data_IF_022486774389
#
_entry.id   IF_022486774389
#
_cell.length_a   1.000
_cell.length_b   1.000
_cell.length_c   1.000
_cell.angle_alpha   90.00
_cell.angle_beta   90.00
_cell.angle_gamma   90.00
#
_symmetry.space_group_name_H-M   'P 1'
#
loop_
_entity.id
_entity.type
_entity.pdbx_description
1 polymer ?
#
# COMPACT_ATOMS: atom_id res chain seq x y z
N UNK A 1 15.47 5.62 -19.81
CA UNK A 1 14.31 5.37 -19.36
C UNK A 1 14.44 6.38 -18.25
N UNK A 2 13.54 8.12 -18.51
CA UNK A 2 13.27 9.01 -17.97
C UNK A 2 11.91 9.34 -17.15
N UNK A 3 11.07 8.11 -17.83
CA UNK A 3 9.67 8.13 -18.24
C UNK A 3 9.05 8.00 -16.64
N UNK A 4 9.56 6.91 -16.00
CA UNK A 4 9.04 6.89 -14.10
C UNK A 4 9.56 6.99 -13.47
N UNK A 5 10.86 8.13 -13.76
CA UNK A 5 11.43 8.53 -11.97
C UNK A 5 10.81 9.36 -11.31
N UNK A 6 9.55 10.00 -11.34
CA UNK A 6 8.56 10.59 -10.80
C UNK A 6 7.83 9.60 -10.11
N UNK A 7 6.90 8.58 -10.53
CA UNK A 7 6.73 7.37 -9.87
C UNK A 7 7.59 7.12 -9.04
N UNK A 8 8.75 7.21 -8.94
CA UNK A 8 9.73 5.99 -8.52
C UNK A 8 10.56 6.60 -7.00
N UNK A 9 10.74 7.85 -7.60
CA UNK A 9 10.70 9.08 -6.28
C UNK A 9 9.62 8.98 -5.17
N UNK A 10 8.25 8.95 -6.04
CA UNK A 10 6.89 8.86 -4.86
C UNK A 10 7.35 7.33 -4.13
N UNK A 11 6.92 6.67 -4.79
CA UNK A 11 7.23 5.03 -3.87
C UNK A 11 8.25 5.42 -2.78
N UNK A 12 9.66 6.02 -3.43
CA UNK A 12 10.55 6.25 -2.28
C UNK A 12 10.68 6.71 -1.14
N UNK A 13 9.20 8.24 -1.42
CA UNK A 13 9.17 8.87 -0.06
C UNK A 13 8.03 8.34 0.08
N UNK A 14 6.69 7.71 0.16
CA UNK A 14 5.79 6.70 0.65
C UNK A 14 6.33 5.57 1.67
N UNK A 15 7.60 5.64 1.12
CA UNK A 15 8.38 4.29 1.71
C UNK A 15 9.04 4.82 3.24
N UNK A 16 9.64 6.12 3.04
CA UNK A 16 10.61 6.79 3.95
C UNK A 16 9.97 7.32 4.72
N UNK A 17 8.73 7.72 4.54
CA UNK A 17 7.95 8.91 4.98
C UNK A 17 6.95 8.06 6.62
N UNK A 18 6.10 6.99 6.11
CA UNK A 18 5.59 5.90 7.19
C UNK A 18 5.53 4.76 6.87
N UNK A 19 5.74 4.06 5.37
CA UNK A 19 5.85 2.58 5.19
C UNK A 19 6.51 1.84 5.94
N UNK A 20 7.75 2.49 5.61
CA UNK A 20 9.42 1.59 6.58
C UNK A 20 8.98 1.14 8.04
N UNK A 21 8.17 2.62 9.01
CA UNK A 21 7.86 2.38 10.25
C UNK A 21 7.25 1.26 10.83
N UNK A 22 5.40 1.13 9.74
CA UNK A 22 4.95 0.60 9.94
C UNK A 22 5.21 -1.19 9.89
N UNK A 23 6.04 -1.74 8.41
CA UNK A 23 6.73 -2.25 7.89
C UNK A 23 7.85 -3.12 9.64
N UNK A 24 8.47 -2.25 9.63
CA UNK A 24 9.92 -1.91 11.09
C UNK A 24 8.79 -3.03 12.13
N UNK A 25 7.77 -2.10 12.51
CA UNK A 25 6.68 -2.62 13.85
C UNK A 25 6.10 -3.71 13.95
N UNK A 26 5.51 -4.13 12.12
CA UNK A 26 5.17 -5.73 12.16
C UNK A 26 5.95 -6.62 11.77
N UNK A 27 7.47 -6.41 11.97
CA UNK A 27 8.70 -7.24 11.86
C UNK A 27 9.01 -7.67 13.45
N UNK A 28 8.36 -6.28 14.26
CA UNK A 28 9.14 -6.23 15.80
C UNK A 28 8.17 -7.10 16.40
N UNK A 29 6.70 -6.74 15.60
CA UNK A 29 5.52 -7.45 16.66
C UNK A 29 5.78 -9.53 16.42
N UNK A 30 6.04 -9.46 15.03
CA UNK A 30 6.35 -10.96 14.80
C UNK A 30 7.52 -11.87 15.63
N UNK A 31 9.03 -10.45 16.08
CA UNK A 31 10.30 -11.63 16.54
C UNK A 31 9.59 -11.42 18.00
N UNK A 32 8.92 -10.24 18.95
CA UNK A 32 8.90 -10.49 19.73
C UNK A 32 7.62 -10.59 20.88
N UNK A 33 6.19 -10.53 19.75
CA UNK A 33 5.03 -10.44 20.57
C UNK A 33 4.13 -11.26 19.63
N UNK A 34 4.77 -12.38 19.33
CA UNK A 34 4.15 -13.85 18.89
C UNK A 34 3.48 -13.53 17.76
N UNK A 35 3.17 -12.38 16.30
CA UNK A 35 2.61 -12.53 15.42
C UNK A 35 3.28 -13.53 14.81
N UNK A 36 2.51 -14.50 14.19
CA UNK A 36 2.01 -15.03 13.18
C UNK A 36 1.74 -14.34 11.72
N UNK A 37 2.19 -14.05 11.00
CA UNK A 37 1.82 -13.56 9.60
C UNK A 37 1.49 -15.03 8.53
N UNK A 38 1.70 -16.12 9.01
CA UNK A 38 0.99 -17.16 8.22
C UNK A 38 -0.40 -17.57 8.94
N UNK A 39 -0.72 -17.27 9.69
CA UNK A 39 -2.28 -16.99 10.91
C UNK A 39 -3.05 -16.40 10.03
N UNK A 40 -4.54 -16.54 9.49
CA UNK A 40 -4.86 -15.67 9.19
C UNK A 40 -6.03 -14.99 10.22
N UNK A 41 -6.31 -15.48 11.29
CA UNK A 41 -6.91 -15.08 12.77
C UNK A 41 -5.79 -13.37 12.91
N UNK A 42 -4.54 -13.31 13.16
CA UNK A 42 -3.85 -12.82 13.36
C UNK A 42 -3.44 -11.39 12.34
N UNK A 43 -3.41 -11.59 11.18
CA UNK A 43 -3.63 -10.66 9.61
C UNK A 43 -5.08 -9.96 10.20
N UNK A 44 -6.07 -10.54 10.33
CA UNK A 44 -7.68 -9.79 10.65
C UNK A 44 -7.55 -9.07 12.09
N UNK A 45 -6.84 -10.03 12.74
CA UNK A 45 -6.99 -8.96 13.99
C UNK A 45 -5.80 -7.35 13.81
N UNK A 46 -4.60 -7.61 12.76
CA UNK A 46 -3.98 -6.45 12.33
C UNK A 46 -4.69 -5.61 12.14
N UNK A 47 -5.10 -6.33 11.06
CA UNK A 47 -6.14 -5.32 10.65
C UNK A 47 -7.43 -4.61 11.49
N UNK A 48 -7.39 -5.01 11.73
CA UNK A 48 -9.00 -4.69 12.95
C UNK A 48 -7.88 -3.57 13.60
N UNK A 49 -6.87 -3.86 14.64
CA UNK A 49 -6.04 -2.65 15.24
C UNK A 49 -6.07 -1.52 14.58
N UNK A 50 -5.08 -1.77 13.09
CA UNK A 50 -4.01 -1.14 12.80
C UNK A 50 -4.41 -0.37 11.39
N UNK A 51 -5.40 -0.71 10.81
CA UNK A 51 -5.96 -0.22 9.08
C UNK A 51 -5.96 1.06 9.09
N UNK A 52 -7.13 1.66 10.41
CA UNK A 52 -6.99 3.17 10.82
C UNK A 52 -6.29 3.68 10.35
N UNK A 53 -5.55 3.64 11.90
CA UNK A 53 -3.68 4.40 11.73
C UNK A 53 -3.03 4.85 10.75
N UNK A 54 -2.88 3.44 10.05
CA UNK A 54 -2.16 2.92 8.70
C UNK A 54 -2.65 3.91 7.81
N UNK A 55 -4.43 3.57 7.69
CA UNK A 55 -4.75 4.97 6.52
C UNK A 55 -4.73 6.19 6.71
N UNK A 56 -4.86 6.72 8.31
CA UNK A 56 -4.48 7.95 8.38
C UNK A 56 -3.05 8.71 7.96
N UNK A 57 -2.09 7.78 7.98
CA UNK A 57 -0.90 8.08 7.63
C UNK A 57 -0.80 8.17 6.56
N UNK A 58 -1.69 7.39 5.75
CA UNK A 58 -1.20 7.34 4.32
C UNK A 58 -2.47 8.80 4.16
N UNK A 59 -3.32 9.43 4.35
CA UNK A 59 -4.01 10.42 3.94
C UNK A 59 -3.30 11.84 4.39
N UNK A 60 -2.39 11.63 5.46
CA UNK A 60 -1.21 12.64 6.14
C UNK A 60 -0.21 12.98 5.01
N UNK A 61 0.32 11.39 4.36
CA UNK A 61 1.06 11.52 3.43
C UNK A 61 0.90 12.29 2.00
N UNK A 62 -0.52 12.05 1.85
CA UNK A 62 -1.25 12.85 0.70
C UNK A 62 -1.59 13.86 0.29
N UNK A 63 -1.98 14.42 1.92
CA UNK A 63 -2.00 15.60 2.00
C UNK A 63 -0.51 16.78 1.68
N UNK A 64 0.38 16.51 2.97
CA UNK A 64 1.33 16.83 3.03
C UNK A 64 2.06 16.89 1.23
N UNK A 65 2.03 15.91 0.64
CA UNK A 65 2.74 15.55 -1.10
C UNK A 65 2.23 16.49 -1.80
N UNK A 66 0.62 16.63 -1.58
CA UNK A 66 -0.39 17.61 -2.70
C UNK A 66 0.40 18.91 -2.44
N UNK A 67 0.83 19.53 -0.99
CA UNK A 67 1.60 20.47 -1.34
C UNK A 67 2.85 20.83 -1.62
N UNK A 68 3.48 19.76 -1.43
CA UNK A 68 4.94 19.63 -1.55
C UNK A 68 5.57 20.21 -3.08
N UNK A 69 6.41 20.67 -3.37
CA UNK A 69 6.73 21.66 -4.61
C UNK A 69 7.70 20.72 -5.31
N UNK A 70 6.88 20.07 -6.50
CA UNK A 70 7.62 19.50 -7.88
C UNK A 70 8.95 20.13 -8.62
N UNK A 71 10.24 19.59 -7.76
CA UNK A 71 11.04 20.35 -8.54
C UNK A 71 11.46 20.36 -10.21
N UNK A 72 11.35 21.15 -10.84
CA UNK A 72 11.70 20.68 -12.13
C UNK A 72 11.20 21.83 -13.51
N UNK A 73 12.08 21.83 -14.67
CA UNK A 73 11.37 23.05 -15.64
C UNK A 73 10.40 22.78 -15.95
N UNK A 74 9.50 21.72 -16.06
CA UNK A 74 8.13 21.44 -16.13
C UNK A 74 7.03 22.08 -15.45
N UNK A 75 7.31 21.92 -13.69
CA UNK A 75 6.37 22.19 -12.73
C UNK A 75 6.37 23.44 -12.37
N UNK A 76 7.61 24.15 -12.74
CA UNK A 76 7.59 25.58 -12.38
C UNK A 76 8.11 26.02 -10.64
N UNK A 77 8.60 24.69 -10.10
CA UNK A 77 8.57 24.47 -8.69
C UNK A 77 6.65 25.08 -8.12
N UNK A 78 5.83 23.90 -8.44
CA UNK A 78 4.37 23.95 -8.36
C UNK A 78 4.25 22.65 -8.23
N UNK A 79 3.41 22.95 -6.58
CA UNK A 79 3.09 21.75 -5.87
C UNK A 79 1.82 20.87 -6.68
N UNK A 80 1.72 19.58 -6.36
CA UNK A 80 0.35 18.84 -7.11
C UNK A 80 -1.21 19.48 -7.25
N UNK A 81 -0.96 20.60 -6.30
CA UNK A 81 -2.68 21.43 -5.99
C UNK A 81 -2.09 22.94 -6.09
N UNK A 82 -0.93 23.38 -6.74
CA UNK A 82 -1.15 24.33 -7.45
C UNK A 82 -1.39 23.97 -9.33
N UNK A 83 -1.25 22.89 -9.63
CA UNK A 83 -0.78 22.79 -10.58
C UNK A 83 -2.50 22.18 -11.40
N UNK A 84 -3.03 21.32 -10.31
CA UNK A 84 -4.47 21.30 -10.32
C UNK A 84 -5.19 22.52 -9.80
N UNK A 85 -5.16 23.73 -9.25
CA UNK A 85 -5.82 24.69 -9.42
C UNK A 85 -5.90 25.77 -10.74
N UNK A 86 -4.38 25.52 -11.11
CA UNK A 86 -3.86 26.19 -12.38
C UNK A 86 -4.60 25.96 -13.62
N UNK A 87 -4.80 24.37 -13.48
CA UNK A 87 -5.81 23.54 -14.88
C UNK A 87 -7.02 23.92 -14.62
N UNK A 88 -7.35 23.79 -13.23
CA UNK A 88 -9.02 24.40 -13.57
C UNK A 88 -9.30 25.51 -13.84
N UNK A 89 -8.34 26.18 -13.71
CA UNK A 89 -8.73 28.09 -13.86
C UNK A 89 -8.38 28.53 -15.70
N UNK A 90 -7.30 27.40 -16.16
CA UNK A 90 -6.78 28.03 -17.48
C UNK A 90 -7.93 26.54 -18.91
N UNK A 91 -7.89 25.67 -17.98
CA UNK A 91 -9.12 24.55 -19.19
C UNK A 91 -10.27 24.26 -18.35
N UNK A 92 -10.47 25.15 -17.36
CA UNK A 92 -11.74 24.67 -16.56
C UNK A 92 -12.03 23.48 -15.90
N UNK A 93 -13.14 23.56 -15.00
CA UNK A 93 -13.43 22.87 -14.05
C UNK A 93 -14.10 21.57 -14.68
N UNK A 94 -13.85 20.18 -14.19
CA UNK A 94 -14.34 19.15 -14.58
C UNK A 94 -15.65 18.71 -14.09
N UNK A 95 -16.63 19.81 -14.16
CA UNK A 95 -18.17 19.46 -13.31
C UNK A 95 -18.75 18.43 -13.09
N UNK A 96 -18.44 17.46 -13.91
CA UNK A 96 -18.59 15.44 -13.58
C UNK A 96 -17.45 14.97 -13.32
N UNK A 97 -17.45 14.37 -12.86
CA UNK A 97 -16.22 13.24 -13.04
C UNK A 97 -16.36 12.74 -14.09
N UNK A 98 -15.14 12.86 -15.22
CA UNK A 98 -15.70 12.05 -16.19
C UNK A 98 -16.21 10.14 -16.55
N UNK A 99 -15.67 9.86 -15.15
CA UNK A 99 -15.84 8.49 -15.00
C UNK A 99 -17.42 8.10 -14.28
N UNK A 100 -17.85 9.17 -13.83
CA UNK A 100 -18.89 9.06 -12.76
C UNK A 100 -20.38 8.37 -13.97
N UNK A 101 -20.92 7.30 -13.68
CA UNK A 101 -21.53 6.65 -13.90
C UNK A 101 -21.04 5.37 -15.13
N UNK A 102 -19.68 5.54 -15.32
CA UNK A 102 -18.91 4.49 -16.33
C UNK A 102 -18.43 3.49 -15.65
N UNK A 103 -18.87 2.26 -16.28
CA UNK A 103 -18.64 0.82 -15.79
C UNK A 103 -17.46 0.56 -15.35
N UNK A 104 -17.12 0.31 -14.15
CA UNK A 104 -15.62 -0.32 -14.55
C UNK A 104 -14.71 -1.05 -14.98
N UNK A 105 -15.64 -2.14 -15.68
CA UNK A 105 -15.09 -2.98 -16.70
C UNK A 105 -14.81 -2.01 -17.83
N UNK A 106 -15.54 -1.01 -18.21
CA UNK A 106 -15.11 0.19 -19.55
C UNK A 106 -14.22 0.83 -19.00
N UNK A 107 -13.88 1.35 -17.93
CA UNK A 107 -12.82 1.99 -17.39
C UNK A 107 -11.33 0.89 -17.51
N UNK A 108 -11.73 -0.71 -17.08
CA UNK A 108 -10.53 -1.81 -17.11
C UNK A 108 -10.19 -1.32 -18.57
N UNK A 109 -11.36 -1.35 -19.71
CA UNK A 109 -11.09 -2.03 -21.11
C UNK A 109 -9.94 -0.58 -21.70
N UNK A 110 -10.28 0.46 -21.49
CA UNK A 110 -9.71 1.53 -21.98
C UNK A 110 -8.47 1.85 -20.84
N UNK A 111 -8.52 2.26 -19.68
CA UNK A 111 -7.61 2.95 -19.02
C UNK A 111 -7.23 1.79 -17.94
N UNK A 112 -7.30 0.76 -17.92
CA UNK A 112 -7.08 -0.72 -17.42
C UNK A 112 -5.84 -1.05 -17.71
N UNK A 113 -5.23 -2.32 -16.87
CA UNK A 113 -3.54 -2.29 -17.32
C UNK A 113 -3.76 -3.29 -17.77
N UNK A 114 -4.72 -4.38 -18.53
CA UNK A 114 -4.60 -5.29 -19.30
C UNK A 114 -5.20 -4.75 -20.47
N UNK A 115 -4.52 -4.39 -20.68
CA UNK A 115 -4.18 -4.51 -22.42
C UNK A 115 -5.09 -5.76 -23.00
N UNK A 116 -5.47 -5.37 -24.40
CA UNK A 116 -5.99 -6.37 -24.88
C UNK A 116 -4.94 -7.39 -25.63
N UNK A 117 -5.23 -9.02 -25.51
CA UNK A 117 -4.65 -10.08 -25.31
C UNK A 117 -4.25 -10.15 -26.85
N UNK A 118 -3.30 -9.31 -27.17
CA UNK A 118 -2.67 -9.53 -29.04
C UNK A 118 -2.07 -10.91 -28.95
N UNK A 119 -2.42 -11.56 -29.62
CA UNK A 119 -1.98 -13.20 -30.14
C UNK A 119 -0.57 -13.05 -30.66
N UNK A 120 0.42 -12.99 -31.00
CA UNK A 120 1.69 -13.00 -31.26
C UNK A 120 1.90 -14.20 -31.82
N UNK A 121 2.31 -14.22 -33.07
CA UNK A 121 2.39 -15.22 -34.06
C UNK A 121 3.97 -15.93 -33.44
N UNK A 122 4.49 -16.98 -33.83
CA UNK A 122 5.37 -17.82 -32.83
C UNK A 122 6.39 -17.22 -32.85
N UNK A 123 7.56 -16.15 -33.72
CA UNK A 123 8.74 -16.22 -33.88
C UNK A 123 8.75 -14.69 -33.64
N UNK A 124 8.32 -13.69 -32.64
CA UNK A 124 8.37 -12.60 -32.15
C UNK A 124 8.67 -12.75 -30.46
N UNK A 125 10.32 -12.49 -30.58
CA UNK A 125 10.83 -11.17 -29.31
C UNK A 125 10.64 -10.50 -29.09
N UNK A 126 9.84 -9.80 -28.31
CA UNK A 126 9.70 -8.02 -28.70
C UNK A 126 11.35 -7.37 -27.87
N UNK A 127 12.28 -7.42 -28.94
CA UNK A 127 13.30 -6.42 -29.20
C UNK A 127 13.00 -6.08 -30.44
N UNK A 128 12.94 -4.87 -30.73
CA UNK A 128 12.84 -4.02 -31.65
C UNK A 128 14.10 -4.22 -32.99
N UNK A 129 13.59 -4.72 -34.17
CA UNK A 129 14.16 -4.76 -34.90
C UNK A 129 13.17 -3.43 -35.94
N UNK A 130 14.44 -1.87 -36.05
CA UNK A 130 14.23 -1.07 -36.98
C UNK A 130 14.28 -1.75 -38.61
N UNK A 131 13.20 -1.79 -39.49
CA UNK A 131 13.61 -2.41 -40.41
C UNK A 131 13.17 -0.57 -41.76
N UNK A 132 14.49 -0.37 -41.71
CA UNK A 132 14.21 1.00 -42.67
C UNK A 132 13.95 0.30 -43.98
N UNK A 133 12.61 0.93 -44.75
CA UNK A 133 12.05 0.52 -45.89
C UNK A 133 11.01 1.73 -46.49
N UNK A 134 11.85 2.56 -47.28
CA UNK A 134 10.97 3.69 -47.80
C UNK A 134 9.74 2.81 -48.74
N UNK A 135 9.01 3.33 -48.47
CA UNK A 135 7.84 2.90 -49.69
C UNK A 135 6.12 3.70 -49.38
N UNK A 136 5.87 4.94 -50.20
CA UNK A 136 4.84 5.55 -50.27
C UNK A 136 3.85 4.84 -50.56
N UNK A 137 3.04 4.81 -49.74
CA UNK A 137 1.53 4.67 -50.49
C UNK A 137 0.49 5.36 -49.39
N UNK A 138 -0.44 6.33 -50.09
CA UNK A 138 -1.64 7.07 -49.64
C UNK A 138 -2.29 5.80 -49.50
N UNK A 139 -3.08 5.62 -48.30
CA UNK A 139 -3.98 5.29 -47.46
C UNK A 139 -4.40 5.62 -46.06
N UNK A 140 -5.63 6.61 -46.04
CA UNK A 140 -6.10 6.78 -44.65
C UNK A 140 -5.26 6.39 -43.56
N UNK A 141 -4.55 7.59 -43.17
CA UNK A 141 -3.55 7.34 -41.94
C UNK A 141 -4.27 7.45 -40.37
N UNK A 142 -4.30 6.79 -39.44
CA UNK A 142 -5.19 6.44 -38.42
C UNK A 142 -4.75 8.46 -37.57
N UNK A 143 -6.15 8.46 -37.16
CA UNK A 143 -6.23 10.24 -36.66
C UNK A 143 -4.70 10.65 -35.73
N UNK A 144 -4.28 11.46 -35.39
CA UNK A 144 -3.35 12.40 -34.23
C UNK A 144 -3.68 11.85 -32.88
N UNK A 145 -5.05 11.52 -32.75
CA UNK A 145 -5.50 10.88 -31.65
C UNK A 145 -5.25 9.34 -31.31
N UNK A 146 -5.51 8.69 -32.42
CA UNK A 146 -5.26 6.85 -32.64
C UNK A 146 -3.78 7.04 -32.41
N UNK A 147 -2.97 7.46 -33.23
CA UNK A 147 -1.35 7.88 -33.14
C UNK A 147 -1.02 7.88 -31.39
N UNK A 148 -1.27 8.70 -30.99
CA UNK A 148 -1.11 9.15 -29.95
C UNK A 148 -1.84 8.43 -28.59
N UNK A 149 -3.11 7.58 -28.71
CA UNK A 149 -3.22 6.07 -28.17
C UNK A 149 -2.49 5.51 -28.25
N UNK A 150 -1.88 4.75 -29.42
CA UNK A 150 -0.78 3.80 -29.53
C UNK A 150 0.45 4.04 -28.88
N UNK A 151 0.52 5.44 -29.15
CA UNK A 151 1.86 5.84 -27.95
C UNK A 151 1.56 5.55 -26.64
N UNK A 152 0.77 6.13 -26.17
CA UNK A 152 0.49 5.91 -24.33
C UNK A 152 0.06 4.49 -23.64
N UNK A 153 -0.68 3.44 -24.82
CA UNK A 153 -0.36 2.34 -24.56
C UNK A 153 0.62 1.74 -24.07
N UNK A 154 1.64 1.91 -25.44
CA UNK A 154 2.36 1.23 -25.53
C UNK A 154 3.81 1.55 -25.09
N UNK A 155 3.47 3.12 -24.13
CA UNK A 155 4.94 3.21 -22.84
C UNK A 155 3.97 2.77 -21.45
N UNK A 156 2.59 2.86 -21.75
CA UNK A 156 2.20 2.29 -20.11
C UNK A 156 2.45 0.83 -20.13
N UNK A 157 2.15 0.02 -21.16
CA UNK A 157 2.64 -1.23 -21.05
C UNK A 157 4.55 -2.19 -20.77
N UNK A 158 4.33 -1.36 -21.06
CA UNK A 158 6.30 -1.36 -20.28
C UNK A 158 6.66 -1.50 -18.76
N UNK A 159 5.51 -0.54 -18.09
CA UNK A 159 5.93 -0.19 -16.80
C UNK A 159 5.15 -0.85 -15.32
N UNK A 160 4.32 -2.02 -16.19
CA UNK A 160 3.45 -2.16 -15.12
C UNK A 160 3.29 -4.02 -15.48
N UNK A 161 4.23 -4.30 -14.72
CA UNK A 161 4.39 -5.78 -14.76
C UNK A 161 4.41 -6.54 -13.02
N UNK A 162 3.04 -5.77 -12.78
CA UNK A 162 2.90 -7.16 -12.04
C UNK A 162 1.01 -7.56 -11.82
N UNK A 163 0.63 -8.60 -12.16
CA UNK A 163 -0.72 -8.84 -11.37
C UNK A 163 -1.04 -8.44 -10.13
N UNK A 164 -2.39 -7.66 -10.38
CA UNK A 164 -2.69 -7.12 -9.28
C UNK A 164 -2.38 -7.98 -7.75
N UNK A 165 -1.65 -7.39 -6.76
CA UNK A 165 -2.02 -8.36 -5.75
C UNK A 165 -3.00 -8.82 -5.46
N UNK A 166 -3.65 -9.72 -4.94
CA UNK A 166 -4.27 -10.26 -4.58
C UNK A 166 -4.68 -10.08 -2.96
N UNK A 167 -5.81 -8.98 -3.08
CA UNK A 167 -5.59 -8.20 -1.69
C UNK A 167 -5.98 -9.83 -0.31
N UNK A 168 -5.42 -10.08 0.65
CA UNK A 168 -5.56 -11.35 1.14
C UNK A 168 -7.11 -10.79 2.11
N UNK A 169 -8.26 -11.30 1.77
CA UNK A 169 -9.84 -11.43 2.26
C UNK A 169 -9.58 -12.18 3.42
N UNK A 170 -8.69 -11.92 4.79
CA UNK A 170 -8.78 -12.54 5.65
C UNK A 170 -10.05 -12.56 6.53
N UNK A 171 -10.57 -13.81 6.22
CA UNK A 171 -11.89 -13.92 6.85
C UNK A 171 -12.00 -13.97 8.18
N UNK A 172 -12.77 -13.33 8.89
CA UNK A 172 -13.00 -13.37 10.60
C UNK A 172 -12.83 -14.80 11.06
N UNK A 173 -11.72 -14.48 12.12
CA UNK A 173 -11.60 -15.99 13.00
C UNK A 173 -13.19 -16.77 13.16
N UNK A 174 -14.03 -16.04 13.48
CA UNK A 174 -15.19 -16.83 13.74
C UNK A 174 -16.01 -16.60 12.70
N UNK A 175 -16.82 -17.67 12.82
CA UNK A 175 -17.96 -18.75 12.02
C UNK A 175 -18.98 -17.71 12.04
N UNK A 176 -19.75 -17.48 13.33
CA UNK A 176 -20.82 -16.47 14.00
C UNK A 176 -20.87 -14.68 13.73
N UNK A 177 -21.32 -13.90 13.54
CA UNK A 177 -20.93 -12.54 13.49
C UNK A 177 -21.36 -12.02 15.13
N UNK A 178 -22.77 -12.60 15.62
CA UNK A 178 -22.42 -12.28 17.34
C UNK A 178 -21.11 -12.48 17.87
N UNK A 179 -20.55 -13.74 18.29
CA UNK A 179 -19.31 -14.33 18.20
C UNK A 179 -18.42 -13.18 18.49
N UNK A 180 -18.31 -12.58 16.98
CA UNK A 180 -17.27 -11.49 16.39
C UNK A 180 -17.52 -10.18 17.45
N UNK A 181 -19.16 -9.79 17.28
CA UNK A 181 -19.38 -8.66 17.64
C UNK A 181 -19.44 -8.75 19.60
N UNK A 182 -19.31 -9.65 20.14
CA UNK A 182 -19.06 -9.84 21.83
C UNK A 182 -17.98 -9.86 21.95
N UNK A 183 -17.11 -10.48 20.67
CA UNK A 183 -15.49 -10.64 21.02
C UNK A 183 -14.95 -8.45 20.83
N UNK A 184 -15.57 -8.26 20.53
CA UNK A 184 -15.36 -6.74 19.77
C UNK A 184 -15.27 -5.89 20.72
N UNK A 185 -16.84 -6.02 22.11
CA UNK A 185 -16.81 -5.77 22.91
C UNK A 185 -16.18 -5.56 24.00
N UNK A 186 -16.16 -7.11 24.55
CA UNK A 186 -14.86 -7.23 25.46
C UNK A 186 -13.02 -6.73 25.05
N UNK A 187 -13.25 -6.42 23.94
CA UNK A 187 -11.86 -6.21 23.11
C UNK A 187 -11.84 -4.37 22.99
N UNK A 188 -12.86 -3.54 23.14
CA UNK A 188 -12.96 -2.38 23.40
C UNK A 188 -12.78 -2.24 24.50
N UNK A 189 -13.27 -2.93 25.61
CA UNK A 189 -13.19 -2.60 27.13
C UNK A 189 -11.93 -2.69 27.49
N UNK A 190 -11.17 -3.71 27.24
CA UNK A 190 -10.03 -4.06 27.65
C UNK A 190 -9.08 -3.06 26.98
N UNK A 191 -9.05 -2.66 25.89
CA UNK A 191 -8.16 -1.69 25.23
C UNK A 191 -8.55 -0.34 26.09
N UNK A 192 -9.63 0.45 26.81
CA UNK A 192 -9.38 1.37 27.86
C UNK A 192 -8.42 0.89 28.66
N UNK A 193 -8.37 -0.14 29.02
CA UNK A 193 -7.07 -0.67 30.89
C UNK A 193 -5.79 -0.76 30.04
N UNK A 194 -5.18 0.68 29.82
CA UNK A 194 -3.62 0.31 29.05
C UNK A 194 -2.68 -1.00 29.90
N UNK A 195 -2.93 -0.52 31.03
CA UNK A 195 -2.09 -1.10 32.64
C UNK A 195 -2.20 -2.74 32.11
N UNK A 196 -3.21 -3.27 31.88
CA UNK A 196 -3.96 -4.48 31.83
C UNK A 196 -2.99 -5.45 30.38
N UNK A 197 -2.00 -5.77 30.89
CA UNK A 197 -0.55 -6.85 29.79
C UNK A 197 -0.47 -7.96 30.27
N UNK A 198 -1.41 -8.94 29.15
CA UNK A 198 -1.27 -9.99 29.90
C UNK A 198 0.69 -10.62 29.61
N UNK A 199 0.77 -11.88 30.55
CA UNK A 199 2.29 -11.92 30.48
C UNK A 199 2.68 -12.99 29.36
N UNK A 200 3.91 -13.30 29.21
CA UNK A 200 4.45 -14.39 27.83
C UNK A 200 4.47 -13.64 26.69
N UNK A 201 4.15 -12.72 26.50
CA UNK A 201 4.31 -11.37 25.26
C UNK A 201 5.28 -10.64 25.52
N UNK A 202 6.57 -10.31 25.77
CA UNK A 202 7.54 -9.48 25.68
C UNK A 202 6.88 -7.97 25.98
N UNK A 203 5.90 -7.48 27.04
CA UNK A 203 5.41 -6.24 27.20
C UNK A 203 5.96 -5.82 28.71
N UNK A 204 5.88 -7.12 29.28
CA UNK A 204 6.71 -6.60 30.66
C UNK A 204 8.29 -6.19 30.81
N UNK A 205 8.09 -5.64 31.97
CA UNK A 205 9.66 -4.72 32.31
C UNK A 205 10.22 -6.05 32.78
N UNK A 206 9.51 -7.15 33.17
CA UNK A 206 10.48 -8.25 33.83
C UNK A 206 10.59 -9.26 32.58
N UNK A 207 10.24 -9.30 31.72
CA UNK A 207 10.39 -10.12 30.46
C UNK A 207 11.61 -9.59 29.53
N UNK A 208 11.84 -8.45 29.68
CA UNK A 208 12.95 -8.22 28.65
C UNK A 208 14.41 -8.08 29.29
N UNK A 209 15.37 -9.11 28.36
CA UNK A 209 16.66 -9.61 27.99
C UNK A 209 17.39 -8.41 28.40
N UNK A 210 17.13 -7.26 28.30
CA UNK A 210 17.84 -5.84 27.92
C UNK A 210 17.00 -4.60 29.19
N UNK A 211 17.79 -3.72 29.82
CA UNK A 211 17.04 -3.12 30.65
C UNK A 211 15.89 -2.36 30.06
N UNK A 212 15.54 -1.86 28.77
CA UNK A 212 14.70 -1.20 27.49
C UNK A 212 13.99 -1.83 26.86
N UNK A 213 12.33 -1.57 26.35
CA UNK A 213 12.34 -1.68 25.64
C UNK A 213 12.59 -1.33 24.07
N UNK A 214 12.88 -2.43 23.02
CA UNK A 214 14.05 -1.46 21.92
C UNK A 214 13.10 -0.48 20.97
N UNK A 215 13.83 0.48 21.28
CA UNK A 215 13.30 1.56 20.18
C UNK A 215 13.66 1.72 18.51
N UNK A 216 14.43 0.47 18.06
CA UNK A 216 15.14 0.29 17.13
C UNK A 216 14.42 -1.44 16.33
N UNK A 217 14.40 -1.62 14.91
CA UNK A 217 14.07 -2.44 14.24
C UNK A 217 15.09 -2.37 12.81
N UNK A 218 15.46 -3.51 12.67
CA UNK A 218 16.19 -3.65 11.28
C UNK A 218 15.39 -4.65 10.42
N UNK A 219 15.04 -4.22 9.25
CA UNK A 219 14.30 -4.30 7.89
C UNK A 219 15.10 -4.43 6.62
N UNK A 220 14.99 -5.34 5.89
CA UNK A 220 16.00 -5.71 4.92
C UNK A 220 14.96 -5.41 3.52
N UNK A 221 15.17 -4.33 2.69
CA UNK A 221 14.64 -3.92 1.61
C UNK A 221 15.03 -5.10 0.64
N UNK A 222 14.31 -5.83 0.09
CA UNK A 222 13.91 -7.05 -0.73
C UNK A 222 15.70 -7.97 -0.79
N UNK A 223 15.56 -8.65 -1.87
CA UNK A 223 16.50 -9.77 -1.46
C UNK A 223 18.35 -9.32 -1.50
N UNK A 224 18.37 -8.18 -2.15
CA UNK A 224 19.89 -7.60 -1.68
C UNK A 224 20.28 -6.44 -1.62
N UNK A 225 18.90 -5.98 -0.96
CA UNK A 225 18.90 -4.51 0.09
C UNK A 225 19.85 -4.46 0.83
N UNK A 226 20.45 -3.61 1.38
CA UNK A 226 21.66 -3.54 2.39
C UNK A 226 20.61 -3.41 4.00
N UNK A 227 20.67 -3.65 4.88
CA UNK A 227 19.53 -3.51 6.20
C UNK A 227 19.72 -1.96 6.21
N UNK A 228 18.41 -1.81 6.99
CA UNK A 228 17.82 -0.22 7.05
C UNK A 228 17.90 -0.61 8.87
N UNK A 229 18.36 0.55 9.37
CA UNK A 229 17.72 0.84 10.71
C UNK A 229 16.86 1.72 11.29
N UNK A 230 15.42 1.01 11.49
CA UNK A 230 14.18 2.06 11.72
C UNK A 230 14.58 2.36 13.02
N UNK A 231 14.12 3.57 13.39
CA UNK A 231 13.47 4.10 14.86
C UNK A 231 12.18 3.97 15.27
N UNK A 232 11.88 3.30 15.91
CA UNK A 232 10.30 3.18 16.77
C UNK A 232 10.50 3.40 18.07
N UNK A 233 10.53 4.84 18.29
CA UNK A 233 10.65 5.51 19.89
C UNK A 233 9.04 4.71 20.65
N UNK A 234 9.56 4.39 21.99
CA UNK A 234 8.68 3.92 22.92
C UNK A 234 6.88 4.88 22.89
N UNK A 235 7.42 5.94 23.18
CA UNK A 235 6.23 7.35 23.11
C UNK A 235 4.97 6.49 22.06
N UNK A 236 5.36 6.07 20.56
CA UNK A 236 4.38 6.03 19.52
C UNK A 236 4.35 4.66 19.22
N UNK A 237 5.54 3.51 19.57
CA UNK A 237 4.68 2.48 19.36
C UNK A 237 5.12 1.50 20.36
N UNK A 238 5.40 1.56 21.30
CA UNK A 238 4.81 1.06 22.63
C UNK A 238 3.45 0.63 22.87
N UNK A 239 2.74 1.98 22.85
CA UNK A 239 1.41 1.57 23.53
C UNK A 239 0.76 1.03 22.15
N UNK A 240 0.99 0.79 20.90
CA UNK A 240 0.43 -0.04 19.51
C UNK A 240 0.87 -1.62 20.03
N UNK A 241 2.34 -2.18 20.42
CA UNK A 241 2.72 -3.28 20.71
C UNK A 241 1.70 -3.64 21.60
N UNK A 242 1.16 -3.09 23.02
CA UNK A 242 0.60 -3.23 23.96
C UNK A 242 -0.62 -3.36 23.62
N UNK A 243 -1.58 -3.05 22.69
CA UNK A 243 -2.72 -2.86 22.09
C UNK A 243 -2.91 -4.48 22.01
N UNK A 244 -1.95 -4.65 20.36
CA UNK A 244 -1.72 -5.67 19.96
C UNK A 244 -1.74 -7.32 20.88
N UNK A 245 -0.82 -7.30 21.60
CA UNK A 245 -0.78 -8.16 22.92
C UNK A 245 -1.74 -8.31 23.67
N UNK A 246 -2.92 -7.36 23.99
CA UNK A 246 -4.06 -7.34 24.75
C UNK A 246 -5.03 -8.31 23.99
N UNK A 247 -5.19 -7.59 22.42
CA UNK A 247 -5.92 -8.28 21.64
C UNK A 247 -5.71 -10.02 21.41
N UNK A 248 -4.63 -9.88 20.83
CA UNK A 248 -4.02 -11.46 20.89
C UNK A 248 -4.30 -12.78 21.63
N UNK A 249 -4.16 -12.12 22.88
CA UNK A 249 -4.48 -12.88 24.55
C UNK A 249 -5.75 -13.06 24.23
N UNK A 250 -6.67 -11.99 24.49
CA UNK A 250 -8.01 -12.21 24.37
C UNK A 250 -8.50 -13.04 23.29
N UNK A 251 -7.91 -12.61 22.23
CA UNK A 251 -8.43 -13.85 21.02
C UNK A 251 -8.21 -15.19 20.70
N UNK A 252 -7.32 -15.38 21.86
CA UNK A 252 -6.61 -16.79 22.08
C UNK A 252 -7.51 -17.48 22.87
N UNK A 253 -7.61 -16.71 24.04
CA UNK A 253 -8.84 -17.28 24.98
C UNK A 253 -10.27 -17.69 24.59
N UNK A 254 -10.53 -16.75 23.95
CA UNK A 254 -11.80 -16.48 23.05
C UNK A 254 -12.11 -17.75 22.22
N UNK A 255 -10.96 -18.01 21.36
CA UNK A 255 -11.56 -18.93 20.57
C UNK A 255 -11.42 -20.21 21.33
N UNK A 256 -10.46 -20.44 22.73
CA UNK A 256 -9.98 -21.86 23.03
C UNK A 256 -11.29 -22.12 24.18
N UNK A 257 -11.88 -20.93 24.34
CA UNK A 257 -13.76 -21.10 24.99
C UNK A 257 -14.69 -21.72 24.02
N UNK A 258 -14.52 -21.52 22.81
CA UNK A 258 -15.48 -21.90 21.53
C UNK A 258 -15.29 -23.24 21.09
N UNK A 259 -13.89 -23.64 21.15
CA UNK A 259 -13.34 -24.94 20.38
C UNK A 259 -13.76 -26.03 21.39
N UNK A 260 -13.41 -25.29 22.92
CA UNK A 260 -13.08 -26.46 23.97
C UNK A 260 -14.69 -26.95 24.23
#
# INVERSE_FOLDING_TARGET
STRNTRIERLWVEVGTQFARRWRAFFTRLGRLHNLDRKNPGHLWLLHRLFLHELNDDCHEFQEEWNLHPISGRMTNDQSPADIRFLGQTTEGIYREDPLDGIHPDIINRYYGVAGARRRRPRNQTGAGIASDDEGESDADGPSVEEELENQIGADLAQNIRHEPVPVARHRSPFKDPDLESDFLELLEGLLEQPDALPEDYGVLEDEWEEEDYPEIEIIKPGRRGKELVIALPRPDWFPRAARWVQALDLLTRFLDEIEG
#
